data_IF_315762995495
#
_entry.id   IF_315762995495
#
_cell.length_a   1.000
_cell.length_b   1.000
_cell.length_c   1.000
_cell.angle_alpha   90.00
_cell.angle_beta   90.00
_cell.angle_gamma   90.00
#
_symmetry.space_group_name_H-M   'P 1'
#
loop_
_entity.id
_entity.type
_entity.pdbx_description
1 polymer ?
#
# COMPACT_ATOMS: atom_id res chain seq x y z
N UNK A 1 -17.95 -41.68 18.29
CA UNK A 1 -17.37 -40.76 18.40
C UNK A 1 -17.39 -40.18 16.66
N UNK A 2 -17.46 -38.75 16.34
CA UNK A 2 -18.25 -38.34 15.12
C UNK A 2 -16.87 -37.65 14.34
N UNK A 3 -16.82 -38.12 13.03
CA UNK A 3 -16.15 -37.99 11.95
C UNK A 3 -15.90 -36.76 11.63
N UNK A 4 -16.57 -35.75 12.35
CA UNK A 4 -16.34 -34.62 11.94
C UNK A 4 -15.49 -33.78 13.26
N UNK A 5 -14.96 -34.26 14.28
CA UNK A 5 -13.76 -33.82 15.07
C UNK A 5 -12.53 -34.34 14.52
N UNK A 6 -12.22 -35.41 13.28
CA UNK A 6 -11.24 -35.72 13.25
C UNK A 6 -10.18 -34.78 12.19
N UNK A 7 -11.51 -34.24 10.99
CA UNK A 7 -11.10 -33.01 10.70
C UNK A 7 -11.04 -31.57 10.90
N UNK A 8 -10.45 -31.13 11.78
CA UNK A 8 -10.29 -29.88 12.05
C UNK A 8 -10.29 -29.07 11.00
N UNK A 9 -11.06 -29.00 9.78
CA UNK A 9 -11.37 -28.33 8.89
C UNK A 9 -10.52 -26.99 8.73
N UNK A 10 -10.57 -26.19 9.59
CA UNK A 10 -9.85 -25.09 10.12
C UNK A 10 -8.16 -25.35 9.40
N UNK A 11 -7.64 -26.05 10.81
CA UNK A 11 -6.28 -26.62 10.62
C UNK A 11 -5.81 -27.39 9.08
N UNK A 12 -6.58 -28.12 8.39
CA UNK A 12 -6.13 -28.09 7.15
C UNK A 12 -6.07 -27.26 6.02
N UNK A 13 -7.50 -26.50 6.11
CA UNK A 13 -7.45 -25.59 5.46
C UNK A 13 -6.06 -24.34 5.44
N UNK A 14 -5.77 -23.87 6.38
CA UNK A 14 -4.64 -23.10 6.79
C UNK A 14 -3.63 -23.95 6.75
N UNK A 15 -3.10 -24.79 6.60
CA UNK A 15 -1.67 -25.62 6.13
C UNK A 15 -2.09 -26.32 4.46
N UNK A 16 -3.03 -25.93 4.07
CA UNK A 16 -3.24 -26.11 2.48
C UNK A 16 -3.21 -24.29 2.23
N UNK A 17 -3.61 -23.55 2.65
CA UNK A 17 -3.48 -22.13 2.23
C UNK A 17 -2.00 -21.35 2.52
N UNK A 18 -1.43 -21.22 3.15
CA UNK A 18 -0.28 -21.31 4.16
C UNK A 18 0.70 -20.83 2.91
N UNK A 19 1.28 -22.13 2.10
CA UNK A 19 2.31 -21.88 1.38
C UNK A 19 1.52 -20.99 -0.08
N UNK A 20 0.32 -20.69 -0.19
CA UNK A 20 0.03 -19.88 -1.13
C UNK A 20 -0.02 -18.44 -1.08
N UNK A 21 -0.34 -18.46 0.13
CA UNK A 21 -0.08 -16.95 0.83
C UNK A 21 1.21 -16.67 1.08
N UNK A 22 1.76 -17.09 1.54
CA UNK A 22 3.60 -16.87 1.61
C UNK A 22 4.26 -16.35 0.34
N UNK A 23 3.45 -16.95 -0.45
CA UNK A 23 4.03 -16.96 -2.28
C UNK A 23 3.75 -15.49 -2.53
N UNK A 24 2.28 -15.35 -2.29
CA UNK A 24 1.64 -14.30 -2.74
C UNK A 24 2.49 -13.08 -2.40
N UNK A 25 2.40 -13.33 -1.22
CA UNK A 25 3.16 -12.23 0.12
C UNK A 25 4.64 -11.50 -1.17
N UNK A 26 5.21 -12.33 -1.40
CA UNK A 26 6.56 -11.92 -1.79
C UNK A 26 5.98 -11.14 -3.18
N UNK A 27 5.43 -10.82 -4.08
CA UNK A 27 4.94 -10.17 -5.35
C UNK A 27 4.98 -8.87 -4.45
N UNK A 28 5.80 -8.38 -5.36
CA UNK A 28 6.41 -6.54 -5.09
C UNK A 28 5.40 -5.53 -5.13
N UNK A 29 4.55 -6.33 -6.18
CA UNK A 29 3.60 -5.30 -6.66
C UNK A 29 2.16 -5.46 -6.21
N UNK A 30 2.17 -6.21 -4.77
CA UNK A 30 0.65 -6.51 -4.17
C UNK A 30 0.37 -5.26 -3.75
N UNK A 31 -0.99 -4.64 -3.33
CA UNK A 31 -1.34 -3.73 -2.52
C UNK A 31 -0.79 -3.75 -0.92
N UNK A 32 -0.68 -2.99 -0.68
CA UNK A 32 -0.20 -2.69 0.84
C UNK A 32 -1.51 -3.16 1.61
N UNK A 33 -2.84 -2.72 1.38
CA UNK A 33 -3.84 -3.40 2.02
C UNK A 33 -4.21 -4.68 2.43
N UNK A 34 -3.83 -5.56 1.11
CA UNK A 34 -3.82 -6.84 0.94
C UNK A 34 -2.83 -7.56 1.64
N UNK A 35 -1.18 -6.87 1.62
CA UNK A 35 0.08 -7.18 2.48
C UNK A 35 -0.71 -7.76 3.25
N UNK A 36 -1.13 -6.65 4.29
CA UNK A 36 -1.60 -6.10 5.71
C UNK A 36 -2.24 -7.17 6.42
N UNK A 37 -3.65 -7.85 5.15
CA UNK A 37 -4.50 -8.87 5.42
C UNK A 37 -3.43 -10.01 5.54
N UNK A 38 -2.74 -10.60 4.33
CA UNK A 38 -1.68 -11.62 4.51
C UNK A 38 -1.06 -11.88 5.76
N UNK A 39 -0.16 -10.93 5.99
CA UNK A 39 0.16 -10.50 7.26
C UNK A 39 -0.53 -11.29 8.32
N UNK A 40 -1.48 -10.53 8.57
CA UNK A 40 -2.40 -10.89 9.71
C UNK A 40 -3.02 -12.41 10.48
N UNK A 41 -3.02 -13.02 8.81
CA UNK A 41 -3.46 -14.14 8.36
C UNK A 41 -2.17 -15.38 9.23
N UNK A 42 -0.99 -14.73 8.86
CA UNK A 42 0.07 -15.92 8.89
C UNK A 42 0.66 -15.56 10.64
N UNK A 43 0.37 -14.61 10.76
CA UNK A 43 0.38 -14.07 12.62
C UNK A 43 -0.61 -15.44 13.24
N UNK A 44 -1.72 -15.29 12.47
CA UNK A 44 -2.83 -16.24 13.18
C UNK A 44 -2.63 -17.70 13.43
N UNK A 45 -2.11 -18.03 12.27
CA UNK A 45 -1.70 -18.88 12.18
C UNK A 45 -0.08 -19.56 12.65
N UNK A 46 0.45 -18.31 13.56
CA UNK A 46 2.02 -18.79 13.97
C UNK A 46 2.79 -19.00 13.19
N UNK A 47 2.71 -18.59 11.74
CA UNK A 47 4.14 -18.52 10.69
C UNK A 47 4.69 -17.12 11.69
N UNK A 48 5.96 -17.20 11.85
CA UNK A 48 6.75 -16.12 11.47
C UNK A 48 7.45 -15.59 10.47
N UNK A 49 7.20 -14.34 10.09
CA UNK A 49 7.24 -13.47 9.08
C UNK A 49 8.85 -12.95 8.87
N UNK A 50 9.53 -13.23 7.45
CA UNK A 50 10.91 -12.27 7.65
C UNK A 50 10.56 -10.57 8.13
N UNK A 51 11.21 -10.45 9.18
CA UNK A 51 11.12 -9.54 9.17
C UNK A 51 11.14 -8.42 7.81
N UNK A 52 10.86 -7.52 7.74
CA UNK A 52 10.72 -6.66 6.18
C UNK A 52 11.14 -5.98 7.00
N UNK A 53 13.18 -5.83 6.61
CA UNK A 53 14.11 -4.94 7.00
C UNK A 53 13.46 -3.80 6.39
N UNK A 54 13.54 -2.36 6.73
CA UNK A 54 12.70 -0.89 6.18
C UNK A 54 13.78 -0.81 5.63
N UNK A 55 13.10 -1.36 4.13
CA UNK A 55 14.04 -0.30 2.95
C UNK A 55 14.66 0.87 2.78
N UNK A 56 15.67 1.32 3.49
CA UNK A 56 16.39 2.53 3.38
C UNK A 56 15.50 3.58 4.18
N UNK A 57 15.80 4.13 5.48
CA UNK A 57 15.22 5.26 6.19
C UNK A 57 14.80 6.16 5.00
N UNK A 58 14.55 7.89 5.46
CA UNK A 58 13.91 8.60 4.56
C UNK A 58 15.04 9.46 4.36
N UNK A 59 15.45 9.21 2.99
CA UNK A 59 16.14 9.65 1.80
C UNK A 59 16.12 11.28 2.00
N UNK A 60 16.23 12.28 3.07
CA UNK A 60 15.80 13.70 2.63
C UNK A 60 16.32 14.24 1.48
N UNK A 61 16.95 13.87 0.55
CA UNK A 61 17.75 14.34 -1.09
C UNK A 61 16.97 13.34 -2.10
N UNK A 62 15.62 12.85 -2.00
CA UNK A 62 14.95 12.23 -3.42
C UNK A 62 14.12 13.10 -3.31
N UNK A 63 13.95 13.92 -4.43
CA UNK A 63 13.22 14.45 -5.73
C UNK A 63 11.73 13.49 -5.12
N UNK A 64 10.60 14.15 -4.89
CA UNK A 64 9.34 13.41 -4.51
C UNK A 64 9.39 12.06 -5.72
N UNK A 65 9.14 11.20 -5.50
CA UNK A 65 8.55 10.07 -6.02
C UNK A 65 7.29 10.28 -7.24
N UNK A 66 7.80 10.46 -8.64
CA UNK A 66 6.65 10.81 -9.50
C UNK A 66 6.00 9.45 -9.05
N UNK A 67 3.73 9.47 -8.88
CA UNK A 67 3.80 8.84 -8.72
C UNK A 67 1.77 9.25 -9.09
N UNK A 68 1.43 8.30 -9.65
CA UNK A 68 -0.17 8.16 -10.13
C UNK A 68 -0.98 8.87 -9.61
N UNK A 69 -1.67 10.22 -9.78
CA UNK A 69 -2.40 11.25 -9.41
C UNK A 69 -3.99 10.35 -9.10
N UNK A 70 -4.13 10.79 -8.05
CA UNK A 70 -4.95 9.48 -7.29
C UNK A 70 -6.69 10.35 -7.51
N UNK A 71 -6.67 11.46 -8.45
CA UNK A 71 -8.11 11.59 -9.34
C UNK A 71 -8.30 10.78 -10.70
N UNK A 72 -7.20 10.72 -11.33
CA UNK A 72 -7.45 10.06 -12.54
C UNK A 72 -7.43 8.08 -12.70
N UNK A 73 -8.21 7.87 -14.15
CA UNK A 73 -8.79 6.48 -14.02
C UNK A 73 -7.25 6.01 -14.51
N UNK A 74 -7.25 4.75 -13.77
CA UNK A 74 -6.30 4.06 -14.14
C UNK A 74 -5.56 3.76 -15.25
N UNK A 75 -6.42 3.83 -16.67
CA UNK A 75 -6.44 3.94 -17.90
C UNK A 75 -5.26 4.90 -18.35
N UNK A 76 -5.62 6.07 -17.92
CA UNK A 76 -4.83 7.14 -18.29
C UNK A 76 -3.46 7.23 -17.49
N UNK A 77 -2.85 6.68 -16.90
CA UNK A 77 -1.63 6.53 -15.81
C UNK A 77 -0.73 7.82 -15.78
N UNK A 78 -1.22 9.02 -16.10
CA UNK A 78 -0.80 10.15 -15.20
C UNK A 78 0.23 10.14 -14.32
N UNK A 79 1.47 10.27 -14.11
CA UNK A 79 2.27 9.98 -13.34
C UNK A 79 2.74 11.97 -13.25
N UNK A 80 2.60 12.17 -12.07
CA UNK A 80 3.20 13.42 -11.69
C UNK A 80 3.68 13.53 -9.97
N UNK A 81 4.91 14.35 -10.39
CA UNK A 81 5.59 14.56 -8.68
C UNK A 81 4.41 15.95 -8.15
N UNK A 82 3.39 16.23 -8.65
CA UNK A 82 2.90 17.15 -7.86
C UNK A 82 2.48 16.87 -6.65
N UNK A 83 2.00 17.21 -5.03
CA UNK A 83 1.35 16.41 -4.15
C UNK A 83 0.23 17.73 -3.86
N UNK A 84 -0.85 17.05 -3.43
CA UNK A 84 -2.32 17.94 -2.87
C UNK A 84 -1.21 18.58 -1.48
N UNK A 85 -1.19 19.96 -1.05
CA UNK A 85 -1.00 20.02 0.29
C UNK A 85 -2.03 19.88 1.66
N UNK A 86 -3.01 19.33 0.91
CA UNK A 86 -3.89 19.54 1.86
C UNK A 86 -3.79 18.09 2.48
N UNK A 87 -4.00 16.82 1.35
CA UNK A 87 -4.41 15.32 1.65
C UNK A 87 -2.98 14.97 1.43
N UNK A 88 -1.77 15.53 1.17
CA UNK A 88 -0.50 15.11 0.44
C UNK A 88 -0.73 13.72 -0.63
N UNK A 89 -1.39 13.68 -1.34
CA UNK A 89 -1.72 12.44 -2.37
C UNK A 89 -1.02 13.18 -3.99
N UNK A 90 -0.47 12.72 -4.73
CA UNK A 90 -0.22 13.01 -5.85
C UNK A 90 -1.55 13.29 -6.57
N UNK A 91 -1.07 14.64 -7.35
CA UNK A 91 -2.21 15.58 -8.17
C UNK A 91 -1.58 15.83 -9.72
N UNK A 92 -2.66 15.04 -10.99
CA UNK A 92 -1.91 15.81 -12.24
C UNK A 92 -2.33 17.02 -12.37
N UNK A 93 -1.54 17.96 -13.24
CA UNK A 93 -1.99 18.78 -13.68
C UNK A 93 -3.49 19.22 -14.58
N UNK A 94 -4.00 18.41 -14.46
CA UNK A 94 -6.03 18.63 -15.09
C UNK A 94 -6.54 18.32 -13.64
N UNK A 95 -5.89 17.94 -12.42
CA UNK A 95 -6.70 17.78 -11.31
C UNK A 95 -6.05 18.82 -10.12
N UNK A 96 -5.18 19.53 -10.45
CA UNK A 96 -4.51 20.05 -9.82
C UNK A 96 -5.20 21.71 -9.71
N UNK A 97 -5.37 22.66 -8.92
CA UNK A 97 -6.26 24.11 -8.93
C UNK A 97 -4.56 24.75 -8.61
N UNK A 98 -3.90 25.44 -10.06
CA UNK A 98 -2.98 26.64 -9.60
C UNK A 98 -3.74 27.62 -8.65
N UNK A 99 -3.12 28.25 -7.80
CA UNK A 99 -3.60 29.55 -7.05
C UNK A 99 -2.84 30.55 -7.02
N UNK A 100 -2.87 31.84 -7.99
CA UNK A 100 -2.80 32.68 -8.59
C UNK A 100 -2.33 33.86 -6.69
N UNK A 101 -1.15 33.76 -6.24
CA UNK A 101 -1.26 34.91 -5.26
C UNK A 101 -0.44 36.00 -5.82
N UNK A 102 -0.88 37.54 -5.43
CA UNK A 102 0.20 38.43 -5.62
C UNK A 102 1.50 39.05 -4.66
N UNK A 103 2.34 39.61 -4.63
CA UNK A 103 3.40 39.14 -3.54
C UNK A 103 3.04 39.84 -2.42
N UNK A 104 2.22 40.17 -2.40
CA UNK A 104 1.25 41.49 -1.18
C UNK A 104 0.55 40.43 -0.10
N UNK A 105 -0.10 39.19 -0.64
CA UNK A 105 -0.97 38.14 -0.59
C UNK A 105 -0.53 37.02 0.03
N UNK A 106 0.90 36.73 -0.35
CA UNK A 106 1.67 35.55 -0.25
C UNK A 106 1.90 34.80 1.29
N UNK A 107 2.00 36.18 2.16
CA UNK A 107 1.81 36.35 3.64
C UNK A 107 0.81 35.91 4.60
N UNK A 108 -0.10 35.94 4.30
CA UNK A 108 -1.91 35.66 5.22
C UNK A 108 -2.31 34.67 4.94
N UNK A 109 -1.97 33.61 4.57
CA UNK A 109 -2.05 32.24 4.92
C UNK A 109 -1.74 31.32 5.69
#
# INVERSE_FOLDING_TARGET
MSRYKFLRVEELGYALVTPHVMNRRSVTNLSKELKDMIDKLLREVGVELPDDQPAQGPSQNKRPKKSRCHLCPRLKDSNTPRVCSKCMKNVCRNHSVDVKICATCQGKY
#
